data_IF_193688660948
#
_entry.id   IF_193688660948
#
_cell.length_a   1.000
_cell.length_b   1.000
_cell.length_c   1.000
_cell.angle_alpha   90.00
_cell.angle_beta   90.00
_cell.angle_gamma   90.00
#
_symmetry.space_group_name_H-M   'P 1'
#
loop_
_entity.id
_entity.type
_entity.pdbx_description
1 polymer ?
#
# COMPACT_ATOMS: atom_id res chain seq x y z
N UNK A 1 -55.93 -37.45 -30.85
CA UNK A 1 -55.20 -36.89 -32.35
C UNK A 1 -54.74 -35.65 -32.47
N UNK A 2 -53.77 -35.17 -33.41
CA UNK A 2 -53.11 -34.06 -33.72
C UNK A 2 -51.10 -34.18 -33.47
N UNK A 3 -50.62 -34.57 -33.91
CA UNK A 3 -49.59 -34.11 -34.54
C UNK A 3 -49.09 -33.01 -34.44
N UNK A 4 -47.18 -32.95 -34.94
CA UNK A 4 -46.18 -32.23 -35.02
C UNK A 4 -45.63 -32.46 -34.84
N UNK A 5 -44.19 -33.40 -35.35
CA UNK A 5 -43.12 -33.21 -37.01
C UNK A 5 -42.57 -32.46 -36.20
N UNK A 6 -41.31 -32.92 -36.56
CA UNK A 6 -39.83 -32.40 -36.94
C UNK A 6 -39.98 -31.70 -38.21
N UNK A 7 -39.26 -30.20 -38.33
CA UNK A 7 -38.00 -30.06 -39.33
C UNK A 7 -37.17 -28.77 -38.53
N UNK A 8 -36.34 -28.87 -38.63
CA UNK A 8 -34.90 -27.91 -38.60
C UNK A 8 -34.00 -28.20 -39.63
N UNK A 9 -33.89 -27.11 -40.05
CA UNK A 9 -32.67 -27.39 -41.74
C UNK A 9 -31.12 -27.70 -41.55
N UNK A 10 -30.42 -28.06 -41.87
CA UNK A 10 -28.80 -28.43 -41.76
C UNK A 10 -28.37 -26.85 -41.92
N UNK A 11 -27.62 -26.28 -40.59
CA UNK A 11 -26.64 -25.51 -40.57
C UNK A 11 -25.23 -25.87 -41.61
N UNK A 12 -24.93 -24.68 -42.59
CA UNK A 12 -23.62 -24.67 -43.78
C UNK A 12 -22.63 -24.40 -42.80
N UNK A 13 -21.38 -25.18 -42.48
CA UNK A 13 -20.38 -25.30 -42.41
C UNK A 13 -19.44 -24.06 -43.08
N UNK A 14 -19.60 -22.91 -42.32
CA UNK A 14 -18.37 -21.94 -42.68
C UNK A 14 -17.64 -21.77 -42.01
N UNK A 15 -16.30 -22.62 -42.12
CA UNK A 15 -14.95 -22.53 -41.73
C UNK A 15 -14.13 -21.20 -42.32
N UNK A 16 -14.16 -20.16 -42.18
CA UNK A 16 -12.94 -19.12 -42.19
C UNK A 16 -13.41 -18.22 -41.05
N UNK A 17 -13.33 -17.85 -40.18
CA UNK A 17 -12.69 -16.72 -39.50
C UNK A 17 -12.74 -16.74 -37.90
N UNK A 18 -12.82 -18.41 -37.45
CA UNK A 18 -13.16 -18.45 -36.18
C UNK A 18 -11.88 -18.52 -35.20
N UNK A 19 -11.09 -18.22 -35.78
CA UNK A 19 -9.45 -17.94 -34.64
C UNK A 19 -9.17 -16.81 -33.97
N UNK A 20 -9.16 -15.91 -35.13
CA UNK A 20 -8.64 -13.98 -34.41
C UNK A 20 -9.98 -14.10 -33.47
N UNK A 21 -11.72 -14.21 -33.53
CA UNK A 21 -11.86 -13.57 -32.82
C UNK A 21 -11.84 -14.38 -31.27
N UNK A 22 -11.42 -15.60 -30.73
CA UNK A 22 -11.13 -16.13 -29.91
C UNK A 22 -9.78 -15.78 -29.19
N UNK A 23 -8.79 -15.70 -29.81
CA UNK A 23 -7.47 -14.97 -29.05
C UNK A 23 -7.94 -13.10 -28.03
N UNK A 24 -8.55 -13.07 -29.15
CA UNK A 24 -8.60 -11.63 -28.40
C UNK A 24 -9.77 -11.59 -27.07
N UNK A 25 -11.03 -12.86 -26.98
CA UNK A 25 -11.29 -13.13 -25.64
C UNK A 25 -10.83 -13.25 -24.30
N UNK A 26 -9.73 -13.97 -25.07
CA UNK A 26 -8.96 -14.60 -23.61
C UNK A 26 -8.00 -14.12 -23.17
N UNK A 27 -7.19 -12.76 -24.01
CA UNK A 27 -6.52 -11.68 -23.54
C UNK A 27 -7.41 -10.56 -22.99
N UNK A 28 -8.58 -10.45 -23.08
CA UNK A 28 -9.72 -9.38 -22.39
C UNK A 28 -10.09 -9.83 -20.87
N UNK A 29 -10.39 -11.21 -21.07
CA UNK A 29 -10.66 -12.08 -19.88
C UNK A 29 -9.78 -11.99 -18.56
N UNK A 30 -8.54 -11.58 -19.23
CA UNK A 30 -7.11 -11.15 -18.24
C UNK A 30 -7.52 -9.48 -17.96
N UNK A 31 -8.02 -9.49 -18.61
CA UNK A 31 -8.41 -8.00 -18.02
C UNK A 31 -9.02 -7.45 -17.04
N UNK A 32 -10.22 -8.32 -17.49
CA UNK A 32 -11.36 -8.06 -16.85
C UNK A 32 -11.35 -8.66 -15.12
N UNK A 33 -9.97 -9.66 -15.28
CA UNK A 33 -9.93 -10.32 -13.84
C UNK A 33 -9.12 -9.30 -13.34
N UNK A 34 -8.06 -8.86 -13.51
CA UNK A 34 -7.39 -7.36 -13.02
C UNK A 34 -8.67 -6.62 -12.53
N UNK A 35 -8.86 -5.98 -13.36
CA UNK A 35 -9.91 -4.79 -13.21
C UNK A 35 -10.63 -5.39 -12.11
N UNK A 36 -11.73 -6.63 -11.79
CA UNK A 36 -12.43 -7.49 -10.69
C UNK A 36 -11.83 -6.87 -9.22
N UNK A 37 -10.35 -7.83 -9.51
CA UNK A 37 -9.46 -8.10 -8.12
C UNK A 37 -9.08 -6.23 -7.72
N UNK A 38 -8.87 -5.07 -8.45
CA UNK A 38 -8.71 -4.00 -8.18
C UNK A 38 -9.88 -3.44 -7.42
N UNK A 39 -11.32 -3.47 -7.81
CA UNK A 39 -12.08 -3.04 -7.76
C UNK A 39 -12.84 -3.64 -5.90
N UNK A 40 -12.26 -4.97 -5.85
CA UNK A 40 -12.18 -5.71 -4.88
C UNK A 40 -10.77 -5.38 -3.70
N UNK A 41 -9.91 -4.64 -4.07
CA UNK A 41 -9.27 -4.26 -3.62
C UNK A 41 -9.51 -2.62 -2.64
N UNK A 42 -10.04 -2.13 -3.51
CA UNK A 42 -10.52 -0.35 -3.21
C UNK A 42 -12.03 -0.81 -2.40
N UNK A 43 -12.72 -1.58 -2.34
CA UNK A 43 -13.40 -1.66 -1.47
C UNK A 43 -13.03 -1.97 -0.40
N UNK A 44 -11.89 -3.43 0.19
CA UNK A 44 -11.59 -3.61 0.93
C UNK A 44 -10.61 -2.50 1.89
N UNK A 45 -9.97 -1.32 1.30
CA UNK A 45 -9.70 -0.12 1.83
C UNK A 45 -10.67 0.75 2.23
N UNK A 46 -11.60 0.95 1.23
CA UNK A 46 -12.84 1.78 1.71
C UNK A 46 -13.58 1.37 3.18
N UNK A 47 -13.76 0.01 2.89
CA UNK A 47 -13.85 -0.63 4.50
C UNK A 47 -12.81 -0.28 5.59
N UNK A 48 -11.60 -0.65 5.56
CA UNK A 48 -10.98 -0.68 6.19
C UNK A 48 -10.62 0.99 6.51
N UNK A 49 -10.83 1.58 6.09
CA UNK A 49 -10.72 3.25 6.42
C UNK A 49 -11.74 3.66 6.70
N UNK A 50 -12.79 3.21 6.67
CA UNK A 50 -14.59 3.47 7.28
C UNK A 50 -14.18 2.96 8.64
N UNK A 51 -13.46 2.18 9.51
CA UNK A 51 -13.34 1.82 10.86
C UNK A 51 -12.19 2.35 11.41
N UNK A 52 -11.47 3.51 11.02
CA UNK A 52 -10.89 4.65 11.59
C UNK A 52 -9.59 4.49 12.43
N UNK A 53 -9.14 3.00 12.06
CA UNK A 53 -7.92 2.52 12.01
C UNK A 53 -6.82 2.70 11.29
N UNK A 54 -5.69 3.66 11.16
CA UNK A 54 -4.74 3.73 10.11
C UNK A 54 -4.23 1.86 10.22
N UNK A 55 -4.59 1.28 9.82
CA UNK A 55 -3.79 -0.24 9.62
C UNK A 55 -2.51 0.01 9.11
N UNK A 56 -1.20 -0.49 9.46
CA UNK A 56 -0.12 -0.57 8.86
C UNK A 56 -0.24 -1.29 7.19
N UNK A 57 -1.18 -2.58 7.26
CA UNK A 57 -1.48 -2.53 6.04
C UNK A 57 -2.01 -1.37 4.91
N UNK A 58 -2.16 -0.20 5.34
CA UNK A 58 -3.01 0.80 4.20
C UNK A 58 -2.30 0.84 3.09
N UNK A 59 -1.11 0.96 3.27
CA UNK A 59 0.34 1.07 2.17
C UNK A 59 -0.10 -0.07 1.45
N UNK A 60 0.28 -1.37 1.62
CA UNK A 60 0.13 -2.62 1.53
C UNK A 60 -1.18 -2.52 0.08
N UNK A 61 -2.25 -2.23 0.66
CA UNK A 61 -3.19 -2.12 -0.15
C UNK A 61 -2.80 -1.36 -1.35
N UNK A 62 -2.96 0.42 -0.96
CA UNK A 62 -2.56 1.28 -2.31
C UNK A 62 -1.59 0.65 -3.20
N UNK A 63 0.05 0.11 -2.29
CA UNK A 63 1.10 -1.18 -3.84
C UNK A 63 0.03 -1.91 -4.47
N UNK A 64 -0.61 -2.31 -3.94
CA UNK A 64 -1.54 -3.66 -4.52
C UNK A 64 -2.40 -2.61 -5.48
N UNK A 65 -3.08 -1.79 -5.55
CA UNK A 65 -4.06 -1.32 -6.29
C UNK A 65 -3.16 -0.82 -7.19
N UNK A 66 -1.96 0.03 -7.61
CA UNK A 66 -1.04 0.35 -8.31
C UNK A 66 0.07 -0.80 -9.07
N UNK A 67 -0.09 -1.69 -8.94
CA UNK A 67 0.42 -3.22 -9.18
C UNK A 67 -0.51 -3.64 -10.34
N UNK A 68 -2.17 -3.21 -10.04
CA UNK A 68 -2.94 -4.12 -10.76
C UNK A 68 -2.83 -3.11 -11.87
N UNK A 69 -3.00 -1.94 -11.16
CA UNK A 69 -3.46 -1.08 -12.27
C UNK A 69 -2.20 -0.77 -13.62
N UNK A 70 -0.83 -1.16 -13.32
CA UNK A 70 -0.13 -1.12 -14.58
C UNK A 70 -0.06 -2.61 -14.94
N UNK A 71 -0.41 -3.67 -14.55
CA UNK A 71 -1.14 -5.18 -14.89
C UNK A 71 -1.89 -4.65 -16.09
N UNK A 72 -3.36 -3.88 -15.95
CA UNK A 72 -4.41 -3.80 -16.66
C UNK A 72 -3.62 -2.65 -17.59
N UNK A 73 -2.87 -1.86 -17.73
CA UNK A 73 -2.10 -1.05 -18.56
C UNK A 73 -1.32 -1.71 -19.05
N UNK A 74 -0.32 -2.39 -19.17
CA UNK A 74 0.48 -3.35 -19.72
C UNK A 74 -0.57 -4.27 -20.71
N UNK A 75 -0.95 -5.16 -20.29
CA UNK A 75 -2.34 -6.13 -21.15
C UNK A 75 -2.68 -5.26 -21.98
N UNK A 76 -3.52 -3.87 -21.65
CA UNK A 76 -4.15 -3.52 -22.86
C UNK A 76 -3.53 -2.73 -23.65
N UNK A 77 -2.15 -2.07 -23.38
CA UNK A 77 -0.87 -2.52 -24.71
C UNK A 77 -0.86 -3.11 -25.52
N UNK A 78 -0.62 -4.40 -24.89
CA UNK A 78 -0.85 -5.36 -25.78
C UNK A 78 -1.21 -5.83 -27.00
N UNK A 79 -2.89 -5.89 -25.90
CA UNK A 79 -4.06 -5.82 -26.81
C UNK A 79 -4.23 -4.73 -28.03
N UNK A 80 -3.84 -3.58 -28.41
CA UNK A 80 -3.84 -2.33 -29.17
C UNK A 80 -2.53 -2.85 -30.10
N UNK A 81 -1.33 -3.11 -29.38
CA UNK A 81 0.12 -3.11 -30.60
C UNK A 81 -0.86 -4.31 -31.55
N UNK A 82 -1.75 -5.10 -31.89
CA UNK A 82 -2.00 -5.74 -32.57
C UNK A 82 -2.71 -5.52 -33.77
N UNK A 83 -3.11 -4.50 -33.54
CA UNK A 83 -4.13 -4.05 -34.98
C UNK A 83 -3.18 -2.71 -35.84
N UNK A 84 -2.42 -2.46 -35.68
CA UNK A 84 -1.85 -1.00 -36.48
C UNK A 84 -0.75 -1.35 -37.32
N UNK A 85 -0.58 -2.97 -37.97
CA UNK A 85 -0.07 -3.16 -39.35
C UNK A 85 -0.53 -2.96 -40.71
N UNK A 86 0.29 -1.80 -41.42
CA UNK A 86 -0.08 -0.73 -42.26
C UNK A 86 -0.70 -2.14 -43.68
N UNK A 87 -1.93 -1.94 -44.26
CA UNK A 87 -2.57 -2.38 -45.09
C UNK A 87 -1.79 -1.48 -45.94
N UNK A 88 -0.82 -1.75 -46.45
CA UNK A 88 -0.19 -1.07 -48.14
C UNK A 88 -0.97 -1.24 -49.10
N UNK A 89 -2.10 -0.39 -49.51
CA UNK A 89 -2.52 -0.89 -50.54
C UNK A 89 -1.58 -0.38 -51.66
N UNK A 90 -1.61 -1.52 -52.06
CA UNK A 90 -0.61 -1.75 -53.76
C UNK A 90 -1.57 -1.25 -54.64
N UNK A 91 -1.20 0.02 -55.36
CA UNK A 91 -2.14 1.01 -56.34
C UNK A 91 -1.56 0.02 -57.52
N UNK A 92 -2.56 -0.95 -58.19
CA UNK A 92 -2.30 -1.20 -59.59
C UNK A 92 -3.46 -0.38 -60.31
N UNK A 93 -3.23 0.33 -61.14
CA UNK A 93 -3.97 1.26 -61.81
C UNK A 93 -4.54 -0.19 -63.32
N UNK A 94 -5.72 0.21 -63.60
CA UNK A 94 -6.77 -0.42 -64.86
C UNK A 94 -6.10 0.27 -66.34
N UNK A 95 -4.98 -0.46 -66.75
CA UNK A 95 -4.81 -0.13 -68.12
C UNK A 95 -5.34 -0.69 -69.32
N UNK A 96 -6.25 -0.25 -69.60
CA UNK A 96 -6.79 -1.34 -70.93
C UNK A 96 -6.10 -0.48 -72.67
N UNK A 97 -5.99 -1.69 -73.25
CA UNK A 97 -6.65 -1.85 -74.32
C UNK A 97 -6.12 -3.10 -75.19
N UNK A 98 -6.76 -2.94 -76.40
CA UNK A 98 -7.66 -4.42 -76.98
C UNK A 98 -7.44 -4.86 -78.58
N UNK A 99 -7.38 -6.10 -78.95
CA UNK A 99 -7.32 -6.31 -80.01
C UNK A 99 -7.11 -7.89 -80.38
N UNK A 100 -7.58 -9.35 -81.27
CA UNK A 100 -8.45 -9.00 -81.96
C UNK A 100 -9.33 -10.41 -82.28
N UNK A 101 -10.14 -10.63 -83.02
CA UNK A 101 -10.82 -11.39 -83.85
C UNK A 101 -11.43 -12.29 -83.31
N UNK A 102 -12.63 -12.84 -83.60
CA UNK A 102 -13.49 -13.67 -84.71
C UNK A 102 -14.46 -13.99 -83.39
N UNK A 103 -15.70 -14.41 -83.05
CA UNK A 103 -16.55 -15.27 -83.77
C UNK A 103 -18.16 -14.90 -83.95
N UNK A 104 -18.92 -15.14 -84.72
CA UNK A 104 -19.85 -14.03 -85.53
C UNK A 104 -21.30 -14.84 -85.23
N UNK A 105 -22.07 -14.38 -84.42
CA UNK A 105 -24.02 -14.92 -84.39
C UNK A 105 -24.25 -15.35 -83.17
N UNK A 106 -23.45 -15.62 -82.17
CA UNK A 106 -24.11 -16.40 -80.86
C UNK A 106 -23.62 -15.04 -79.83
N UNK A 107 -23.54 -13.61 -80.23
CA UNK A 107 -22.64 -12.70 -79.39
C UNK A 107 -23.93 -12.02 -79.19
N UNK A 108 -24.91 -11.44 -79.98
CA UNK A 108 -25.87 -10.28 -79.49
C UNK A 108 -26.97 -10.84 -78.57
N UNK A 109 -26.84 -12.28 -78.57
CA UNK A 109 -28.19 -12.71 -76.94
C UNK A 109 -26.85 -12.20 -75.08
N UNK A 110 -26.05 -12.73 -75.65
CA UNK A 110 -24.98 -12.67 -74.45
C UNK A 110 -24.11 -10.91 -74.03
N UNK A 111 -24.38 -10.09 -75.44
CA UNK A 111 -23.91 -8.98 -74.83
C UNK A 111 -25.36 -7.88 -74.17
N UNK A 112 -26.48 -8.51 -74.70
CA UNK A 112 -27.64 -7.37 -73.71
C UNK A 112 -27.65 -7.78 -72.23
N UNK A 113 -27.26 -9.37 -72.00
CA UNK A 113 -27.32 -9.75 -70.57
C UNK A 113 -25.98 -8.55 -69.55
N UNK A 114 -25.28 -8.80 -70.77
CA UNK A 114 -24.01 -8.21 -70.19
C UNK A 114 -23.99 -6.81 -69.60
N UNK A 115 -24.54 -6.08 -70.51
CA UNK A 115 -24.85 -4.62 -70.47
C UNK A 115 -26.24 -4.67 -69.13
N UNK A 116 -26.88 -5.21 -69.28
CA UNK A 116 -28.15 -5.42 -67.85
C UNK A 116 -27.24 -5.58 -66.45
N UNK A 117 -26.30 -6.55 -66.77
CA UNK A 117 -25.16 -6.94 -65.65
C UNK A 117 -24.36 -5.72 -65.20
N UNK A 118 -23.72 -5.24 -66.08
CA UNK A 118 -22.98 -3.47 -66.02
C UNK A 118 -23.82 -2.80 -65.36
N UNK A 119 -24.68 -2.40 -66.22
CA UNK A 119 -25.69 -1.26 -65.54
C UNK A 119 -26.31 -1.86 -64.21
N UNK A 120 -26.26 -2.93 -63.70
CA UNK A 120 -26.71 -3.31 -61.99
C UNK A 120 -25.18 -3.21 -61.26
N UNK A 121 -24.39 -3.28 -61.90
CA UNK A 121 -22.95 -3.20 -60.98
C UNK A 121 -22.74 -1.64 -61.06
N UNK A 122 -22.84 -0.83 -62.04
CA UNK A 122 -22.45 0.80 -61.97
C UNK A 122 -23.63 1.61 -61.50
N UNK A 123 -25.09 1.02 -61.23
CA UNK A 123 -25.53 1.34 -59.90
C UNK A 123 -25.58 1.15 -58.59
N UNK A 124 -25.03 -0.35 -58.68
CA UNK A 124 -24.67 -0.33 -57.14
C UNK A 124 -23.54 0.41 -56.83
N UNK A 125 -22.39 0.32 -57.26
CA UNK A 125 -20.88 1.33 -57.34
C UNK A 125 -21.46 2.38 -57.29
N UNK A 126 -22.73 3.40 -57.58
CA UNK A 126 -22.99 4.43 -57.42
C UNK A 126 -23.52 4.73 -55.95
N UNK A 127 -24.64 4.01 -56.00
CA UNK A 127 -25.15 4.04 -54.49
C UNK A 127 -24.04 3.82 -53.22
N UNK A 128 -23.33 2.85 -53.34
CA UNK A 128 -22.34 2.70 -52.80
C UNK A 128 -21.48 3.85 -52.58
N UNK A 129 -20.82 4.45 -53.77
CA UNK A 129 -20.15 6.02 -53.54
C UNK A 129 -20.71 6.98 -52.57
N UNK A 130 -22.47 7.08 -53.32
CA UNK A 130 -23.68 7.85 -52.36
C UNK A 130 -23.47 7.84 -50.87
N UNK A 131 -23.80 6.85 -50.30
CA UNK A 131 -23.51 5.91 -49.04
C UNK A 131 -22.05 6.17 -48.52
N UNK A 132 -20.94 6.55 -49.11
CA UNK A 132 -20.09 6.74 -48.85
C UNK A 132 -19.50 8.24 -48.75
N UNK A 133 -19.77 9.39 -49.17
CA UNK A 133 -20.59 10.64 -49.11
C UNK A 133 -21.00 11.09 -48.36
N UNK A 134 -22.04 10.46 -48.19
CA UNK A 134 -22.93 10.77 -46.63
C UNK A 134 -22.55 10.73 -45.75
N UNK A 135 -21.93 9.41 -45.54
CA UNK A 135 -20.99 9.25 -44.07
C UNK A 135 -19.77 9.89 -44.02
N UNK A 136 -19.08 10.20 -45.06
CA UNK A 136 -17.92 11.34 -44.84
C UNK A 136 -18.20 12.31 -44.31
N UNK A 137 -19.67 12.84 -44.67
CA UNK A 137 -20.42 14.21 -44.58
C UNK A 137 -20.40 14.42 -43.11
N UNK A 138 -21.14 13.21 -42.44
CA UNK A 138 -21.66 13.07 -40.82
C UNK A 138 -20.00 12.86 -40.35
N UNK A 139 -19.03 12.30 -40.70
CA UNK A 139 -17.38 12.19 -39.45
C UNK A 139 -17.03 13.58 -39.70
N UNK A 140 -17.09 14.48 -40.66
CA UNK A 140 -16.50 15.94 -40.93
C UNK A 140 -17.78 17.04 -40.34
N UNK A 141 -18.73 16.36 -40.27
CA UNK A 141 -19.72 17.30 -38.79
C UNK A 141 -19.15 16.93 -37.67
N UNK A 142 -18.98 15.11 -37.02
CA UNK A 142 -18.19 15.08 -35.78
C UNK A 142 -17.08 15.75 -35.66
N UNK A 143 -15.77 15.58 -36.89
CA UNK A 143 -14.53 16.14 -36.08
C UNK A 143 -14.89 17.86 -36.28
N UNK A 144 -15.76 18.42 -36.64
CA UNK A 144 -16.11 20.11 -36.64
C UNK A 144 -16.19 20.52 -35.46
N UNK A 145 -17.50 19.38 -35.10
CA UNK A 145 -17.96 19.28 -33.73
C UNK A 145 -16.97 19.19 -32.47
N UNK A 146 -15.75 18.30 -32.32
CA UNK A 146 -14.89 17.72 -31.57
C UNK A 146 -13.92 18.84 -31.19
N UNK A 147 -13.76 19.90 -32.99
CA UNK A 147 -12.52 20.75 -32.64
C UNK A 147 -13.45 21.91 -32.07
N UNK A 148 -14.35 22.66 -32.24
CA UNK A 148 -14.96 23.32 -31.67
C UNK A 148 -14.89 23.46 -30.48
N UNK A 149 -14.92 22.02 -29.51
CA UNK A 149 -15.06 21.67 -28.06
C UNK A 149 -13.43 21.66 -27.70
N UNK A 150 -12.77 21.46 -28.26
CA UNK A 150 -10.97 21.74 -28.38
C UNK A 150 -10.50 23.30 -28.25
N UNK A 151 -10.91 23.55 -28.51
CA UNK A 151 -10.91 25.00 -29.03
C UNK A 151 -11.71 26.37 -27.42
N UNK A 152 -12.75 25.22 -27.17
CA UNK A 152 -12.93 26.30 -26.65
C UNK A 152 -12.66 25.75 -24.87
N UNK A 153 -11.99 24.52 -24.90
CA UNK A 153 -11.32 23.83 -23.40
C UNK A 153 -9.95 24.68 -23.42
N UNK A 154 -9.16 24.88 -24.60
CA UNK A 154 -8.09 25.28 -24.97
C UNK A 154 -8.14 27.08 -24.21
N UNK A 155 -9.28 27.85 -24.78
CA UNK A 155 -9.77 29.17 -24.26
C UNK A 155 -10.18 29.15 -23.31
N UNK A 156 -10.76 28.12 -22.15
CA UNK A 156 -10.93 28.27 -20.49
C UNK A 156 -9.73 28.10 -20.03
N UNK A 157 -9.18 27.17 -20.34
CA UNK A 157 -7.29 27.06 -19.90
C UNK A 157 -6.94 28.08 -19.98
N UNK A 158 -6.82 28.68 -21.33
CA UNK A 158 -5.86 30.18 -21.42
C UNK A 158 -6.52 31.17 -19.96
N UNK A 159 -7.92 31.48 -19.90
CA UNK A 159 -8.26 32.07 -19.13
C UNK A 159 -7.49 32.12 -17.63
N UNK A 160 -7.57 30.33 -16.99
CA UNK A 160 -7.14 30.18 -15.73
C UNK A 160 -5.71 31.05 -15.56
N UNK A 161 -4.94 30.36 -16.71
CA UNK A 161 -3.03 30.53 -16.66
C UNK A 161 -3.17 32.47 -16.63
N UNK A 162 -3.96 33.20 -17.12
CA UNK A 162 -4.07 34.75 -17.35
C UNK A 162 -4.49 34.99 -16.20
N UNK A 163 -5.67 34.01 -15.45
CA UNK A 163 -6.06 34.38 -13.70
C UNK A 163 -4.67 34.37 -12.62
N UNK A 164 -3.96 33.03 -13.19
CA UNK A 164 -3.53 32.70 -12.14
C UNK A 164 -2.18 33.55 -12.31
N UNK A 165 -1.39 34.14 -13.19
CA UNK A 165 -0.31 34.89 -13.61
C UNK A 165 -0.35 36.32 -12.94
N UNK A 166 -2.01 36.98 -12.99
CA UNK A 166 -2.42 38.43 -11.95
C UNK A 166 -2.65 37.58 -10.92
N UNK A 167 -2.69 36.89 -10.21
CA UNK A 167 -2.63 37.08 -8.55
C UNK A 167 -1.17 36.60 -8.87
N UNK A 168 -0.33 35.97 -9.20
CA UNK A 168 1.28 35.64 -8.50
C UNK A 168 1.62 37.06 -8.90
N UNK A 169 1.55 37.87 -10.03
CA UNK A 169 1.77 39.34 -9.84
C UNK A 169 1.67 40.05 -8.49
N UNK A 170 0.22 39.98 -8.57
CA UNK A 170 0.17 40.78 -6.98
C UNK A 170 0.55 39.96 -5.87
N UNK A 171 0.52 39.16 -5.50
CA UNK A 171 1.80 38.33 -4.91
C UNK A 171 3.13 38.89 -4.83
N UNK A 172 3.90 38.71 -5.78
CA UNK A 172 4.92 39.27 -6.03
C UNK A 172 5.12 40.80 -5.52
N UNK A 173 4.31 41.58 -5.83
CA UNK A 173 4.03 43.04 -5.41
C UNK A 173 4.00 43.06 -3.84
N UNK A 174 2.78 42.26 -3.24
CA UNK A 174 3.24 42.58 -1.77
C UNK A 174 4.00 42.01 -1.11
N UNK A 175 4.99 40.97 -1.73
CA UNK A 175 5.95 40.08 -1.27
C UNK A 175 7.50 41.82 -1.08
N UNK A 176 7.41 42.06 -2.43
CA UNK A 176 8.17 43.49 -2.55
C UNK A 176 7.79 44.59 -1.43
N UNK A 177 6.64 44.59 -1.52
CA UNK A 177 5.87 45.60 -0.64
C UNK A 177 6.01 45.49 1.09
N UNK A 178 5.96 44.10 1.36
CA UNK A 178 6.87 43.92 3.53
C UNK A 178 8.49 43.97 3.10
N UNK A 179 9.30 43.26 2.02
CA UNK A 179 10.26 43.60 2.15
C UNK A 179 10.76 45.10 1.65
N UNK A 180 10.58 45.80 1.99
CA UNK A 180 10.79 47.60 1.87
C UNK A 180 10.46 47.75 3.00
N UNK A 181 9.03 47.60 3.60
CA UNK A 181 8.89 47.95 5.05
C UNK A 181 9.82 47.05 5.71
N UNK A 182 10.26 46.15 5.72
CA UNK A 182 11.33 45.70 6.84
C UNK A 182 12.74 46.57 6.66
N UNK A 183 13.14 47.10 5.29
CA UNK A 183 13.91 47.92 5.51
C UNK A 183 14.12 49.21 5.87
N UNK A 184 12.60 49.23 5.78
CA UNK A 184 12.40 51.02 6.60
C UNK A 184 12.52 50.73 8.11
N UNK A 185 11.48 49.85 8.80
CA UNK A 185 11.73 49.45 10.42
C UNK A 185 12.97 49.35 11.04
N UNK A 186 13.78 48.32 10.23
CA UNK A 186 15.22 48.08 10.92
C UNK A 186 15.99 49.48 10.90
N UNK A 187 15.94 50.90 10.47
CA UNK A 187 16.43 51.59 10.46
C UNK A 187 16.63 52.80 12.10
N UNK A 188 14.86 52.65 12.13
CA UNK A 188 14.70 53.71 13.23
C UNK A 188 14.76 52.99 14.86
N UNK A 189 14.17 51.89 15.36
CA UNK A 189 14.07 51.75 16.47
C UNK A 189 15.04 49.97 16.61
N UNK A 190 15.73 49.84 15.67
CA UNK A 190 16.04 48.08 15.71
C UNK A 190 17.48 47.68 16.34
N UNK A 191 17.97 48.49 17.45
CA UNK A 191 19.56 47.36 17.72
C UNK A 191 19.14 47.38 18.92
N UNK A 192 18.43 47.22 19.89
CA UNK A 192 18.89 47.33 21.32
C UNK A 192 17.75 46.14 21.35
N UNK A 193 16.49 46.18 21.29
CA UNK A 193 15.13 45.24 20.93
C UNK A 193 15.29 43.54 20.66
N UNK A 194 16.22 43.65 19.78
CA UNK A 194 16.10 42.64 18.88
C UNK A 194 16.93 41.62 19.37
N UNK A 195 18.21 42.20 19.76
CA UNK A 195 19.29 41.61 20.51
C UNK A 195 19.36 41.17 21.43
N UNK A 196 17.98 41.52 22.15
CA UNK A 196 17.42 41.27 23.45
C UNK A 196 16.99 40.05 23.67
N UNK A 197 16.08 40.03 22.32
CA UNK A 197 15.14 38.84 22.24
C UNK A 197 15.85 37.59 21.47
N UNK A 198 16.51 38.15 20.65
CA UNK A 198 17.50 37.26 19.59
C UNK A 198 18.68 36.43 21.17
N UNK A 199 19.01 37.10 22.14
CA UNK A 199 19.79 36.53 22.87
C UNK A 199 18.83 35.77 23.72
N UNK A 200 17.77 35.93 24.26
CA UNK A 200 16.75 35.31 24.89
C UNK A 200 16.27 33.92 24.05
N UNK A 201 15.85 34.05 22.69
CA UNK A 201 15.84 32.64 21.74
C UNK A 201 16.99 32.27 21.59
N UNK A 202 17.91 32.38 21.94
CA UNK A 202 19.39 31.24 21.73
C UNK A 202 19.60 31.06 23.08
N UNK A 203 19.20 31.21 24.42
CA UNK A 203 19.37 31.00 25.85
C UNK A 203 17.97 29.86 26.05
N UNK A 204 17.01 30.12 25.69
CA UNK A 204 15.72 29.30 25.67
C UNK A 204 15.95 27.82 24.87
N UNK A 205 16.70 28.16 23.30
CA UNK A 205 17.39 27.15 22.54
C UNK A 205 18.05 26.28 22.96
N UNK A 206 19.11 26.56 23.85
CA UNK A 206 20.21 26.05 24.58
C UNK A 206 19.75 25.26 25.75
N UNK A 207 18.29 25.89 26.63
CA UNK A 207 17.62 25.25 27.84
C UNK A 207 17.11 23.95 27.08
N UNK A 208 16.49 24.16 25.69
CA UNK A 208 15.60 23.22 25.36
C UNK A 208 16.52 21.99 25.02
N UNK A 209 17.68 22.26 24.50
CA UNK A 209 18.52 20.97 23.78
C UNK A 209 19.19 20.44 24.94
N UNK A 210 19.36 21.03 26.15
CA UNK A 210 20.25 20.73 27.56
C UNK A 210 19.03 19.67 27.88
N UNK A 211 17.52 20.56 28.16
CA UNK A 211 16.55 19.22 28.42
C UNK A 211 16.33 18.25 27.68
N UNK A 212 16.15 18.30 26.67
CA UNK A 212 16.03 16.86 25.19
C UNK A 212 17.08 16.19 25.57
N UNK A 213 18.59 16.55 25.72
CA UNK A 213 19.54 15.65 25.91
C UNK A 213 19.72 14.98 27.56
N UNK A 214 19.21 15.60 28.53
CA UNK A 214 19.19 14.96 29.67
C UNK A 214 17.72 13.92 29.71
N UNK A 215 16.48 13.98 28.78
CA UNK A 215 15.65 13.33 28.28
C UNK A 215 15.99 11.87 27.70
N UNK A 216 16.62 12.37 26.38
CA UNK A 216 17.33 11.00 25.91
C UNK A 216 18.35 10.18 26.66
N UNK A 217 19.35 10.90 27.71
CA UNK A 217 19.89 9.94 28.60
C UNK A 217 19.27 9.22 29.50
N UNK A 218 18.18 9.74 29.99
CA UNK A 218 17.19 9.35 30.80
C UNK A 218 16.58 7.72 30.22
N UNK A 219 16.04 7.73 28.93
CA UNK A 219 15.57 6.76 28.73
C UNK A 219 16.43 5.81 27.71
N UNK A 220 17.56 6.24 27.78
CA UNK A 220 18.26 5.39 27.49
C UNK A 220 19.11 4.38 28.95
N UNK A 221 18.78 4.95 29.90
CA UNK A 221 18.98 4.30 31.54
C UNK A 221 17.94 3.60 31.99
N UNK A 222 16.56 3.87 31.80
CA UNK A 222 15.36 3.13 31.59
C UNK A 222 15.40 2.12 30.65
N UNK A 223 15.87 2.05 29.92
CA UNK A 223 16.20 0.55 28.64
C UNK A 223 16.58 0.12 29.33
N UNK A 224 18.15 0.26 29.73
CA UNK A 224 19.40 -0.36 30.10
C UNK A 224 18.91 -1.07 31.36
N UNK A 225 17.97 -0.43 32.14
CA UNK A 225 17.24 -1.24 33.67
C UNK A 225 16.10 -1.65 33.34
N UNK A 226 15.45 -1.84 31.98
CA UNK A 226 14.30 -3.00 31.68
C UNK A 226 14.96 -4.06 31.32
N UNK A 227 15.96 -3.97 30.68
CA UNK A 227 16.82 -5.36 30.21
C UNK A 227 17.63 -5.47 31.21
N UNK A 228 17.83 -5.07 32.04
CA UNK A 228 18.33 -5.87 33.66
C UNK A 228 17.62 -6.76 34.39
N UNK A 229 16.08 -6.16 34.26
CA UNK A 229 15.10 -6.48 34.87
C UNK A 229 14.34 -7.85 34.28
N UNK A 230 14.58 -8.06 33.05
CA UNK A 230 14.48 -9.16 31.98
C UNK A 230 15.57 -9.96 32.27
N UNK A 231 16.44 -9.80 32.18
CA UNK A 231 17.62 -10.44 32.37
C UNK A 231 17.30 -10.98 33.77
N UNK A 232 16.96 -10.39 35.06
CA UNK A 232 17.06 -11.23 36.26
C UNK A 232 15.64 -11.68 36.27
N UNK A 233 14.26 -11.59 35.92
CA UNK A 233 13.19 -11.88 35.85
C UNK A 233 13.85 -13.37 35.42
N UNK A 234 14.74 -13.82 33.99
CA UNK A 234 14.85 -14.93 33.29
C UNK A 234 15.53 -15.68 34.02
N UNK A 235 16.44 -15.35 34.96
CA UNK A 235 17.33 -16.06 36.05
C UNK A 235 16.25 -16.46 37.36
N UNK A 236 15.94 -15.65 37.20
CA UNK A 236 14.76 -16.30 38.43
C UNK A 236 13.46 -17.33 38.32
N UNK A 237 12.98 -17.06 37.17
CA UNK A 237 12.64 -18.32 36.59
C UNK A 237 13.30 -19.91 36.18
N UNK A 238 14.13 -19.61 35.49
CA UNK A 238 15.51 -20.77 35.68
C UNK A 238 15.48 -21.75 37.39
N UNK A 239 15.77 -20.51 38.33
CA UNK A 239 16.08 -20.95 39.55
C UNK A 239 14.48 -21.77 40.40
N UNK A 240 13.81 -20.79 39.51
CA UNK A 240 12.09 -21.25 40.35
C UNK A 240 11.98 -22.99 39.47
N UNK A 241 12.23 -22.83 38.24
CA UNK A 241 12.41 -24.41 37.51
C UNK A 241 13.42 -25.28 38.61
N UNK A 242 14.54 -25.12 38.71
CA UNK A 242 15.23 -26.05 39.76
C UNK A 242 14.88 -26.55 41.17
N UNK A 243 14.06 -25.18 41.81
CA UNK A 243 13.79 -25.58 43.32
C UNK A 243 12.62 -26.44 42.79
N UNK A 244 11.43 -25.94 42.01
CA UNK A 244 10.32 -26.89 41.38
C UNK A 244 10.80 -28.52 41.56
N UNK A 245 11.73 -28.94 40.49
CA UNK A 245 12.35 -30.36 40.10
C UNK A 245 12.56 -30.18 41.79
N UNK A 246 13.45 -30.11 42.40
CA UNK A 246 13.86 -30.22 43.74
C UNK A 246 12.64 -31.05 44.61
N UNK A 247 11.94 -30.11 45.19
CA UNK A 247 11.18 -29.97 45.91
C UNK A 247 9.72 -31.52 45.19
N UNK A 248 9.73 -31.70 43.92
CA UNK A 248 9.29 -33.02 43.71
C UNK A 248 9.91 -34.30 43.78
N UNK A 249 10.98 -34.20 43.32
CA UNK A 249 11.92 -34.89 44.04
C UNK A 249 12.24 -35.52 45.68
N UNK A 250 12.10 -34.59 46.60
CA UNK A 250 12.10 -34.66 47.86
C UNK A 250 10.42 -35.43 48.10
N UNK A 251 9.47 -35.25 47.04
CA UNK A 251 8.29 -35.49 47.84
C UNK A 251 7.99 -37.02 47.44
N UNK A 252 8.73 -36.99 45.93
CA UNK A 252 9.04 -38.43 46.00
C UNK A 252 9.58 -39.60 46.84
N UNK A 253 10.82 -39.25 47.40
CA UNK A 253 11.96 -39.98 48.04
C UNK A 253 10.90 -40.36 49.47
N UNK A 254 10.33 -38.90 50.11
CA UNK A 254 9.34 -38.81 51.18
C UNK A 254 8.71 -40.03 50.92
N UNK A 255 7.49 -40.44 49.92
CA UNK A 255 6.71 -41.47 49.49
C UNK A 255 7.33 -42.58 49.70
N UNK A 256 8.76 -42.98 49.22
CA UNK A 256 9.10 -44.16 48.94
C UNK A 256 9.86 -44.71 50.20
N UNK A 257 10.27 -43.37 51.38
CA UNK A 257 10.69 -43.82 52.78
C UNK A 257 9.34 -44.31 53.65
N UNK A 258 7.87 -44.26 53.30
CA UNK A 258 7.08 -45.02 53.72
C UNK A 258 6.84 -46.28 53.42
N UNK A 259 7.14 -46.53 52.21
CA UNK A 259 7.03 -48.29 51.97
C UNK A 259 8.84 -49.51 52.38
N UNK A 260 8.73 -50.21 53.11
CA UNK A 260 9.71 -50.86 53.60
C UNK A 260 10.87 -51.52 52.68
N UNK A 261 12.45 -50.47 53.09
CA UNK A 261 13.16 -51.58 53.46
C UNK A 261 14.18 -52.32 52.71
N UNK A 262 15.02 -51.35 50.94
CA UNK A 262 16.38 -51.89 50.97
C UNK A 262 17.05 -50.48 50.35
N UNK A 263 16.07 -49.19 50.98
CA UNK A 263 16.82 -48.00 49.92
C UNK A 263 18.21 -47.46 50.71
N UNK A 264 18.54 -47.76 51.46
CA UNK A 264 20.20 -47.03 51.98
C UNK A 264 20.87 -46.44 51.01
N UNK A 265 21.06 -47.12 49.77
CA UNK A 265 21.81 -46.26 48.51
C UNK A 265 20.88 -45.32 47.96
N UNK A 266 20.05 -45.50 47.85
CA UNK A 266 19.13 -44.56 47.30
C UNK A 266 18.83 -43.01 47.49
N UNK A 267 19.18 -42.69 49.28
CA UNK A 267 18.73 -41.81 50.18
C UNK A 267 20.33 -41.18 50.38
N UNK A 268 21.50 -42.05 50.12
CA UNK A 268 22.89 -41.44 49.71
C UNK A 268 22.87 -40.83 48.18
N UNK A 269 22.73 -41.15 47.48
CA UNK A 269 22.36 -40.37 45.94
C UNK A 269 21.34 -39.65 46.27
N UNK A 270 20.44 -39.49 46.74
CA UNK A 270 19.49 -37.85 47.20
C UNK A 270 20.08 -36.60 47.79
N UNK A 271 21.16 -37.38 49.23
CA UNK A 271 22.06 -36.35 49.65
C UNK A 271 22.50 -35.71 48.92
N UNK A 272 23.58 -36.84 48.01
CA UNK A 272 24.56 -36.51 46.86
C UNK A 272 24.31 -35.18 46.50
N UNK A 273 23.10 -35.20 45.55
CA UNK A 273 22.24 -34.87 44.50
C UNK A 273 21.63 -32.94 45.27
N UNK A 274 21.06 -33.08 46.35
CA UNK A 274 21.21 -32.29 47.26
C UNK A 274 21.98 -31.34 47.53
N UNK A 275 22.84 -31.80 47.52
CA UNK A 275 24.57 -31.05 48.03
C UNK A 275 25.19 -30.59 46.51
N UNK A 276 25.14 -31.42 45.33
CA UNK A 276 25.13 -30.42 44.01
C UNK A 276 24.47 -29.40 43.89
N UNK A 277 23.12 -29.27 43.99
CA UNK A 277 22.44 -28.37 43.84
C UNK A 277 22.70 -27.29 44.77
N UNK A 278 23.28 -27.05 45.78
CA UNK A 278 23.21 -26.03 47.21
C UNK A 278 24.47 -25.66 46.98
N UNK A 279 25.59 -26.86 45.65
CA UNK A 279 26.78 -25.82 45.63
C UNK A 279 26.59 -25.31 44.18
N UNK A 280 25.43 -25.62 43.30
CA UNK A 280 24.99 -24.55 41.87
C UNK A 280 24.35 -23.28 42.70
N UNK A 281 23.68 -23.09 43.84
CA UNK A 281 23.24 -21.60 43.95
C UNK A 281 24.61 -20.77 45.06
N UNK A 282 25.50 -21.37 45.61
CA UNK A 282 26.37 -20.78 46.14
C UNK A 282 27.51 -19.67 45.03
N UNK A 283 27.38 -20.69 43.65
CA UNK A 283 28.03 -20.22 42.38
C UNK A 283 27.58 -19.55 41.98
N UNK A 284 25.95 -19.29 42.00
CA UNK A 284 25.28 -18.36 41.24
C UNK A 284 25.27 -16.76 42.12
N UNK A 285 25.65 -16.89 43.20
CA UNK A 285 25.23 -15.75 44.35
C UNK A 285 26.64 -15.00 43.73
N UNK A 286 27.62 -15.75 43.45
CA UNK A 286 29.42 -15.33 43.19
C UNK A 286 29.37 -14.48 41.80
N UNK A 287 28.57 -15.23 40.98
CA UNK A 287 28.23 -14.38 39.40
C UNK A 287 27.59 -13.01 39.56
N UNK A 288 26.05 -12.45 40.24
CA UNK A 288 25.63 -12.01 40.54
C UNK A 288 26.24 -11.10 41.41
N UNK A 289 26.72 -11.12 42.38
CA UNK A 289 27.30 -9.72 43.52
C UNK A 289 28.51 -8.73 42.73
N UNK A 290 28.85 -8.81 41.46
CA UNK A 290 29.54 -7.89 41.24
C UNK A 290 29.41 -7.07 40.47
N UNK A 291 27.79 -6.83 39.54
CA UNK A 291 27.65 -5.47 39.01
C UNK A 291 26.80 -4.59 40.15
N UNK A 292 27.28 -4.59 41.34
CA UNK A 292 26.90 -3.56 42.28
C UNK A 292 27.76 -2.13 42.76
N UNK A 293 27.95 -1.62 41.63
CA UNK A 293 27.95 -0.23 41.32
C UNK A 293 27.05 0.70 40.94
N UNK A 294 27.12 1.74 41.96
CA UNK A 294 26.41 3.09 41.19
C UNK A 294 24.73 2.69 41.17
N UNK A 295 23.87 2.49 41.32
CA UNK A 295 22.19 2.60 41.77
C UNK A 295 21.84 3.60 43.07
N UNK A 296 22.77 3.72 43.94
CA UNK A 296 22.40 4.72 45.11
C UNK A 296 22.20 6.50 44.80
N UNK A 297 22.51 6.99 43.44
CA UNK A 297 21.71 8.21 43.31
C UNK A 297 21.02 8.64 42.19
N UNK A 298 20.11 9.10 42.60
CA UNK A 298 18.81 9.16 41.84
C UNK A 298 17.41 8.92 42.07
N UNK A 299 16.86 8.30 43.42
CA UNK A 299 16.15 8.41 43.52
C UNK A 299 14.85 9.45 43.91
N UNK A 300 15.98 10.56 44.41
CA UNK A 300 15.37 11.50 45.52
C UNK A 300 14.55 12.64 44.26
N UNK A 301 15.07 12.62 43.15
CA UNK A 301 14.54 13.69 42.29
C UNK A 301 13.64 13.43 41.41
N UNK A 302 12.19 13.07 41.78
CA UNK A 302 10.90 13.08 41.48
C UNK A 302 9.62 13.79 42.43
N UNK A 303 9.34 14.65 41.94
CA UNK A 303 7.89 14.95 42.78
C UNK A 303 7.28 14.34 42.85
N UNK A 304 6.84 13.51 41.33
CA UNK A 304 5.52 12.54 41.32
C UNK A 304 5.52 10.84 42.16
N UNK A 305 7.13 10.85 43.03
CA UNK A 305 7.13 9.40 43.75
C UNK A 305 6.30 10.04 45.04
N UNK A 306 6.07 10.69 45.51
CA UNK A 306 5.16 11.68 46.95
C UNK A 306 3.85 10.85 46.38
N UNK A 307 3.02 11.03 45.30
CA UNK A 307 2.12 10.45 45.12
C UNK A 307 1.90 8.81 44.90
N UNK A 308 3.14 8.06 44.88
CA UNK A 308 3.08 6.33 44.83
C UNK A 308 3.47 6.11 45.58
N UNK A 309 4.52 6.77 46.70
CA UNK A 309 4.68 6.27 48.03
C UNK A 309 3.31 6.23 49.16
N UNK A 310 2.76 7.82 49.10
CA UNK A 310 1.37 7.48 49.66
C UNK A 310 0.00 6.56 49.18
N UNK A 311 -0.06 6.00 48.20
CA UNK A 311 -0.70 5.11 48.11
C UNK A 311 0.05 3.39 48.59
N UNK A 312 1.75 3.11 48.56
CA UNK A 312 2.07 2.36 49.20
C UNK A 312 1.63 1.98 50.68
N UNK A 313 1.66 3.42 51.82
CA UNK A 313 1.01 3.25 53.14
C UNK A 313 -0.14 3.58 53.63
N UNK A 314 -0.74 2.98 53.00
CA UNK A 314 -2.03 2.74 53.77
C UNK A 314 -3.56 2.73 53.17
N UNK A 315 -3.72 1.86 52.61
CA UNK A 315 -5.44 1.42 52.43
C UNK A 315 -5.79 0.24 52.60
N UNK A 316 -5.84 -1.21 53.37
CA UNK A 316 -6.19 -2.40 53.07
C UNK A 316 -7.27 -2.26 52.70
N UNK A 317 -7.45 -2.51 51.82
CA UNK A 317 -8.68 -3.34 50.68
C UNK A 317 -8.29 -4.05 49.51
N UNK A 318 -8.62 -5.76 49.87
CA UNK A 318 -9.26 -6.83 49.61
C UNK A 318 -8.23 -7.58 48.37
N UNK A 319 -8.39 -8.41 48.33
CA UNK A 319 -7.94 -9.22 47.29
C UNK A 319 -8.52 -9.46 45.71
N UNK A 320 -8.50 -8.57 44.76
CA UNK A 320 -8.84 -8.33 43.57
C UNK A 320 -7.83 -8.24 42.78
N UNK A 321 -7.13 -9.77 41.43
CA UNK A 321 -6.21 -9.42 40.79
C UNK A 321 -6.60 -8.69 40.06
N UNK A 322 -6.00 -7.32 39.52
CA UNK A 322 -5.64 -6.32 38.58
C UNK A 322 -4.87 -6.76 37.49
N UNK A 323 -5.07 -7.83 36.45
CA UNK A 323 -4.07 -7.86 35.77
C UNK A 323 -3.72 -6.75 35.37
N UNK A 324 -2.71 -6.11 35.37
CA UNK A 324 -1.93 -4.90 35.03
C UNK A 324 -1.24 -5.91 33.81
N UNK A 325 -2.20 -5.80 32.57
CA UNK A 325 -1.59 -5.67 31.16
C UNK A 325 -1.59 -4.55 30.85
N UNK A 326 0.19 -4.27 31.01
CA UNK A 326 0.68 -2.69 30.38
C UNK A 326 0.57 -3.54 28.76
N UNK A 327 -0.12 -2.28 28.10
CA UNK A 327 -0.38 -2.78 26.93
C UNK A 327 0.73 -2.04 26.40
N UNK A 328 1.52 -2.80 25.76
CA UNK A 328 2.86 -1.93 25.15
C UNK A 328 2.50 -0.90 23.44
N UNK A 329 1.33 -1.30 22.98
CA UNK A 329 0.66 -0.24 22.28
C UNK A 329 0.96 0.96 22.65
N UNK A 330 1.23 1.42 24.25
CA UNK A 330 1.28 2.72 24.69
C UNK A 330 2.70 3.36 24.20
N UNK A 331 3.63 2.37 23.91
CA UNK A 331 5.12 3.11 24.05
C UNK A 331 5.55 2.66 21.95
N UNK A 332 4.42 2.32 21.60
CA UNK A 332 4.52 2.32 19.98
C UNK A 332 4.74 4.19 19.07
N UNK A 333 3.44 4.85 20.66
CA UNK A 333 2.46 5.89 20.34
C UNK A 333 4.02 7.16 20.31
N UNK A 334 4.85 6.80 21.45
CA UNK A 334 5.79 7.82 21.54
C UNK A 334 6.79 7.41 20.53
N UNK A 335 6.96 6.77 19.31
CA UNK A 335 7.83 6.93 18.50
C UNK A 335 7.25 7.31 17.20
N UNK A 336 6.45 8.24 17.16
CA UNK A 336 5.81 8.80 15.93
C UNK A 336 6.19 10.28 16.07
N UNK A 337 6.78 10.78 17.37
CA UNK A 337 6.96 12.39 17.46
C UNK A 337 8.39 12.97 17.12
#
# INVERSE_FOLDING_TARGET
>A
MSKFRDKRPPELTTTSTKTQHCYNDAALEGVAANVKLLLKLIQDHKDACKTQRNDGKRMLRVAGMMTIIDMVRTRIQKCQSFGTKQAEFARSSPVQSPKDKRLSESIMFDEKEGLKRELGATLAARKSLEIMCSSLGKEKEIMTGELTKKAHELAEMEEHINNLKAQNETLLEKVHECAEVHKDEEKEKETQGTIELQEHHKSLSKQLFKSLDEYRSMKRMLNDACEENIAMQSTMEELGAKVGCSLEKIRNYKQHLTIESDEIVDIEEGISELEHMLKCFELNEKRNGKKGVNTQILVETWPENRAFEARRRGCALGPKRALWVFDAKALDLLEEW
#
